data_IF_545373644439
#
_entry.id   IF_545373644439
#
_cell.length_a   1.000
_cell.length_b   1.000
_cell.length_c   1.000
_cell.angle_alpha   90.00
_cell.angle_beta   90.00
_cell.angle_gamma   90.00
#
_symmetry.space_group_name_H-M   'P 1'
#
loop_
_entity.id
_entity.type
_entity.pdbx_description
1 polymer ?
#
# COMPACT_ATOMS: atom_id res chain seq x y z
N UNK A 1 1.38 -4.58 8.88
CA UNK A 1 2.12 -4.11 7.66
C UNK A 1 2.12 -5.36 7.23
N UNK A 2 1.70 -5.17 5.75
CA UNK A 2 1.17 -6.75 4.65
C UNK A 2 1.64 -6.66 3.23
N UNK A 3 2.08 -5.32 2.96
CA UNK A 3 3.05 -5.16 1.90
C UNK A 3 4.26 -5.52 1.62
N UNK A 4 4.64 -6.49 0.86
CA UNK A 4 5.92 -7.52 1.03
C UNK A 4 7.00 -6.17 0.75
N UNK A 5 6.84 -5.03 -0.36
CA UNK A 5 8.17 -4.76 -0.61
C UNK A 5 8.10 -2.68 0.82
N UNK A 6 7.33 -3.78 1.69
CA UNK A 6 7.29 -2.15 2.53
C UNK A 6 8.30 -2.49 3.49
N UNK A 7 9.51 -1.34 4.02
CA UNK A 7 10.56 -1.88 5.16
C UNK A 7 9.92 -2.99 6.26
N UNK A 8 8.77 -2.45 6.67
CA UNK A 8 7.81 -2.72 8.12
C UNK A 8 6.97 -3.61 7.70
N UNK A 9 7.18 -4.52 6.71
CA UNK A 9 6.76 -5.83 6.43
C UNK A 9 6.48 -6.87 7.70
N UNK A 10 5.36 -7.10 8.30
CA UNK A 10 4.92 -8.26 9.21
C UNK A 10 5.05 -7.04 10.91
N UNK A 11 5.35 -6.30 10.44
CA UNK A 11 5.26 -5.41 12.08
C UNK A 11 3.77 -4.62 12.07
N UNK A 12 3.51 -4.49 13.60
CA UNK A 12 2.49 -3.82 14.04
C UNK A 12 2.80 -2.07 14.42
N UNK A 13 2.36 -1.67 14.05
CA UNK A 13 1.85 0.10 14.44
C UNK A 13 0.56 0.63 14.65
N UNK A 14 0.97 1.20 15.68
CA UNK A 14 -0.14 1.84 16.58
C UNK A 14 -0.23 2.84 15.49
N UNK A 15 -1.97 3.33 15.47
CA UNK A 15 -2.16 4.22 14.87
C UNK A 15 -2.67 5.09 15.42
N UNK A 16 -2.19 6.21 15.25
CA UNK A 16 -2.77 7.28 15.41
C UNK A 16 -3.92 8.13 15.31
N UNK A 17 -3.85 7.96 14.07
CA UNK A 17 -5.22 8.97 13.05
C UNK A 17 -5.05 8.18 11.60
N UNK A 18 -6.29 8.17 11.12
CA UNK A 18 -6.58 7.67 9.82
C UNK A 18 -7.04 9.06 8.92
N UNK A 19 -6.24 9.51 8.04
CA UNK A 19 -7.33 10.50 7.18
C UNK A 19 -7.35 10.30 5.15
N UNK A 20 -8.15 10.37 4.84
CA UNK A 20 -8.19 10.92 3.49
C UNK A 20 -7.67 11.89 2.91
N UNK A 21 -6.52 11.52 2.05
CA UNK A 21 -5.92 12.33 1.60
C UNK A 21 -5.53 12.04 0.11
N UNK A 22 -5.37 12.84 -0.99
CA UNK A 22 -5.30 12.60 -2.58
C UNK A 22 -6.30 11.17 -3.09
N UNK A 23 -7.57 11.15 -2.62
CA UNK A 23 -8.33 10.04 -2.83
C UNK A 23 -7.92 8.91 -1.65
N UNK A 24 -6.65 8.27 -1.03
CA UNK A 24 -6.42 7.45 -0.65
C UNK A 24 -6.48 7.23 0.98
N UNK A 25 -7.10 6.55 1.43
CA UNK A 25 -6.91 6.42 3.43
C UNK A 25 -5.58 6.11 3.93
N UNK A 26 -5.02 6.89 4.72
CA UNK A 26 -3.77 6.82 5.24
C UNK A 26 -3.87 6.65 6.71
N UNK A 27 -2.80 5.91 7.23
CA UNK A 27 -2.54 5.79 8.65
C UNK A 27 -1.32 6.64 8.71
N UNK A 28 -1.92 7.45 10.08
CA UNK A 28 -0.62 8.04 10.75
C UNK A 28 -0.10 7.33 12.11
N UNK A 29 1.13 7.32 12.47
CA UNK A 29 1.82 6.38 13.63
C UNK A 29 3.11 7.21 13.91
N UNK A 30 3.40 7.37 15.06
CA UNK A 30 4.76 7.61 15.70
C UNK A 30 5.81 6.09 15.41
N UNK A 31 6.78 6.40 14.72
CA UNK A 31 7.82 4.97 14.49
C UNK A 31 8.80 4.81 15.34
N UNK A 32 9.58 3.81 15.79
CA UNK A 32 11.08 3.61 16.40
C UNK A 32 11.14 4.67 16.56
N UNK A 33 11.81 5.63 15.93
CA UNK A 33 12.71 7.33 15.90
C UNK A 33 12.09 7.67 16.32
N UNK A 34 10.80 7.59 17.18
CA UNK A 34 9.70 8.92 17.43
C UNK A 34 9.09 9.75 16.37
N UNK A 35 9.48 9.55 15.35
CA UNK A 35 9.57 10.48 14.50
C UNK A 35 7.60 10.15 13.96
N UNK A 36 6.62 10.75 13.31
CA UNK A 36 5.65 10.92 12.72
C UNK A 36 5.61 10.49 11.19
N UNK A 37 5.16 9.14 11.25
CA UNK A 37 5.25 8.07 9.97
C UNK A 37 3.97 8.18 9.46
N UNK A 38 3.98 7.63 8.42
CA UNK A 38 2.26 7.28 7.64
C UNK A 38 2.40 6.45 6.43
N UNK A 39 1.09 5.55 6.54
CA UNK A 39 0.98 4.40 5.34
C UNK A 39 0.03 4.31 4.41
N UNK A 40 -0.47 3.71 3.83
CA UNK A 40 -1.80 3.60 3.26
C UNK A 40 -2.57 2.68 3.76
N UNK A 41 -3.65 2.44 4.21
CA UNK A 41 -4.35 1.55 4.50
C UNK A 41 -4.65 0.01 4.01
N UNK A 42 -4.17 0.31 2.66
CA UNK A 42 -4.21 -0.70 1.33
C UNK A 42 -2.60 -1.70 1.40
N UNK A 43 -1.80 -1.52 2.50
CA UNK A 43 -0.75 -2.10 3.03
C UNK A 43 -1.12 -2.37 4.14
N UNK A 44 -1.47 -2.44 4.90
CA UNK A 44 -1.90 -2.91 6.52
C UNK A 44 -2.61 -3.89 6.17
N UNK A 45 -3.45 -4.71 7.69
CA UNK A 45 -4.30 -5.79 7.73
C UNK A 45 -6.00 -4.70 7.67
N UNK A 46 -5.67 -3.66 8.31
CA UNK A 46 -6.66 -2.80 8.38
C UNK A 46 -8.06 -2.86 6.72
N UNK A 47 -7.00 -2.81 5.95
CA UNK A 47 -7.66 -3.21 4.03
C UNK A 47 -8.15 -3.76 4.02
N UNK A 48 -9.52 -4.00 3.21
CA UNK A 48 -10.52 -5.11 2.89
C UNK A 48 -9.61 -5.79 1.67
N UNK A 49 -9.29 -6.91 2.00
CA UNK A 49 -8.54 -8.06 1.13
C UNK A 49 -9.01 -7.80 -0.13
N UNK A 50 -8.14 -6.82 -0.98
CA UNK A 50 -8.75 -6.67 -2.87
C UNK A 50 -9.38 -8.19 -3.26
N UNK A 51 -10.13 -8.67 -4.68
CA UNK A 51 -10.32 -10.30 -4.72
C UNK A 51 -9.39 -10.16 -5.36
N UNK A 52 -8.26 -10.22 -5.73
CA UNK A 52 -7.53 -10.22 -6.94
C UNK A 52 -6.00 -10.97 -5.73
N UNK A 53 -5.91 -10.07 -4.35
CA UNK A 53 -5.29 -10.63 -3.48
C UNK A 53 -5.49 -11.65 -2.91
N UNK A 54 -6.95 -12.00 -2.14
CA UNK A 54 -7.28 -13.07 -2.04
C UNK A 54 -7.06 -14.41 -3.03
N UNK A 55 -7.48 -13.86 -4.61
CA UNK A 55 -7.34 -15.46 -5.22
C UNK A 55 -6.15 -16.02 -5.58
N UNK A 56 -5.27 -14.94 -5.87
CA UNK A 56 -3.61 -15.12 -5.63
C UNK A 56 -2.59 -16.14 -4.91
N UNK A 57 -3.46 -15.73 -3.44
CA UNK A 57 -2.56 -15.85 -2.48
C UNK A 57 -1.68 -15.12 -1.68
N UNK A 58 -1.86 -13.91 -2.39
CA UNK A 58 -0.71 -12.41 -1.94
C UNK A 58 0.73 -12.38 -3.09
N UNK A 59 0.34 -13.71 -3.87
CA UNK A 59 1.35 -13.31 -5.32
C UNK A 59 1.18 -12.43 -6.32
N UNK A 60 -0.26 -12.27 -6.48
CA UNK A 60 -0.70 -11.10 -7.35
C UNK A 60 -1.04 -9.65 -6.85
N UNK A 61 -0.25 -8.89 -6.72
CA UNK A 61 -0.79 -7.32 -6.44
C UNK A 61 -1.38 -5.86 -7.64
N UNK A 62 -1.20 -6.41 -8.87
CA UNK A 62 -1.66 -5.52 -9.84
C UNK A 62 -2.67 -6.43 -10.88
N UNK A 63 -3.73 -6.51 -11.53
CA UNK A 63 -4.54 -6.86 -12.42
C UNK A 63 -3.38 -6.64 -13.23
N UNK A 64 -3.98 -7.74 -14.44
CA UNK A 64 -3.32 -7.60 -15.82
C UNK A 64 -3.66 -6.09 -16.49
N UNK A 65 -5.03 -5.30 -16.36
CA UNK A 65 -5.21 -4.07 -16.92
C UNK A 65 -4.23 -3.28 -16.10
N UNK A 66 -3.88 -3.48 -15.09
CA UNK A 66 -2.97 -2.01 -14.11
C UNK A 66 -2.04 -2.20 -14.71
N UNK A 67 -0.98 -3.46 -14.74
CA UNK A 67 0.07 -3.77 -15.38
C UNK A 67 0.58 -3.11 -16.79
N UNK A 68 -0.61 -3.40 -17.38
CA UNK A 68 -0.59 -2.52 -18.97
C UNK A 68 -0.70 -1.29 -19.15
N UNK A 69 -1.37 -0.39 -18.19
CA UNK A 69 -1.25 1.23 -17.93
C UNK A 69 -0.43 1.39 -17.00
N UNK A 70 0.57 0.64 -16.60
CA UNK A 70 1.95 0.86 -16.08
C UNK A 70 2.88 1.12 -17.15
N UNK A 71 3.11 0.37 -18.10
CA UNK A 71 3.68 0.12 -19.01
C UNK A 71 3.46 1.60 -19.70
N UNK A 72 2.11 1.34 -20.19
CA UNK A 72 2.14 3.26 -20.93
C UNK A 72 2.08 4.02 -20.28
N UNK A 73 2.49 4.49 -19.17
CA UNK A 73 2.78 5.39 -17.99
C UNK A 73 4.27 5.65 -18.55
N UNK A 74 4.85 4.28 -17.86
CA UNK A 74 6.16 4.36 -18.32
C UNK A 74 6.66 5.07 -19.44
N UNK A 75 6.08 4.26 -20.66
CA UNK A 75 6.36 4.93 -22.36
C UNK A 75 6.37 6.21 -22.18
N UNK A 76 5.54 6.81 -21.76
CA UNK A 76 5.42 8.29 -21.88
C UNK A 76 6.38 9.54 -20.62
N UNK A 77 6.72 8.71 -19.95
CA UNK A 77 7.48 9.49 -19.11
C UNK A 77 8.92 9.78 -19.43
N UNK A 78 9.59 8.12 -20.57
CA UNK A 78 10.88 8.41 -21.51
C UNK A 78 10.57 9.17 -22.66
N UNK A 79 9.85 10.07 -22.82
CA UNK A 79 9.51 10.61 -24.17
C UNK A 79 10.11 11.88 -23.93
#
# INVERSE_FOLDING_TARGET
MTHPFHPLLGREIQVVSQKRIFGNDWLFFIDDEEQQSSVLVAWTSLSVPAPLWALSAGRAYLRADDLLRLADLIAGVES
#
